data_IF_147040643600
#
_entry.id   IF_147040643600
#
_cell.length_a   1.000
_cell.length_b   1.000
_cell.length_c   1.000
_cell.angle_alpha   90.00
_cell.angle_beta   90.00
_cell.angle_gamma   90.00
#
_symmetry.space_group_name_H-M   'P 1'
#
loop_
_entity.id
_entity.type
_entity.pdbx_description
1 polymer ?
#
# COMPACT_ATOMS: atom_id res chain seq x y z
N UNK A 1 0.48 8.62 -10.36
CA UNK A 1 0.35 10.37 -9.68
C UNK A 1 -1.07 10.54 -9.71
N UNK A 2 -1.42 10.89 -10.63
CA UNK A 2 -3.33 11.39 -10.87
C UNK A 2 -4.13 10.54 -9.68
N UNK A 3 -4.12 9.46 -9.39
CA UNK A 3 -4.69 8.26 -8.53
C UNK A 3 -4.49 8.61 -7.42
N UNK A 4 -2.87 8.94 -6.92
CA UNK A 4 -1.89 9.37 -5.55
C UNK A 4 -2.61 10.66 -5.66
N UNK A 5 -3.00 12.13 -6.22
CA UNK A 5 -3.43 13.13 -5.96
C UNK A 5 -4.70 13.32 -5.72
N UNK A 6 -5.49 12.24 -6.16
CA UNK A 6 -7.06 11.92 -5.83
C UNK A 6 -6.90 11.05 -4.28
N UNK A 7 -6.11 10.26 -4.26
CA UNK A 7 -6.55 10.02 -2.71
C UNK A 7 -5.87 10.91 -1.37
N UNK A 8 -4.72 11.74 -1.98
CA UNK A 8 -4.52 12.69 -1.59
C UNK A 8 -5.64 13.70 -0.71
N UNK A 9 -6.23 14.15 -1.99
CA UNK A 9 -7.07 15.12 -1.81
C UNK A 9 -8.55 14.51 -0.92
N UNK A 10 -8.89 13.17 -1.34
CA UNK A 10 -9.82 12.91 -0.98
C UNK A 10 -9.84 12.75 0.37
N UNK A 11 -8.86 11.84 1.07
CA UNK A 11 -8.69 11.49 2.74
C UNK A 11 -8.00 13.32 3.31
N UNK A 12 -7.65 14.03 2.98
CA UNK A 12 -6.95 15.57 2.84
C UNK A 12 -5.62 14.96 3.67
N UNK A 13 -4.79 14.14 3.08
CA UNK A 13 -3.16 13.80 3.66
C UNK A 13 -2.45 14.73 3.70
N UNK A 14 -1.79 14.77 4.32
CA UNK A 14 -0.56 15.80 4.23
C UNK A 14 0.75 15.50 3.47
N UNK A 15 1.58 15.86 2.77
CA UNK A 15 2.71 15.68 1.58
C UNK A 15 3.75 16.92 2.05
N UNK A 16 4.97 16.49 2.11
CA UNK A 16 6.69 17.13 1.91
C UNK A 16 7.36 17.08 0.87
N UNK A 17 8.33 17.47 0.38
CA UNK A 17 9.28 17.15 -0.81
C UNK A 17 9.15 15.41 -1.24
N UNK A 18 9.70 14.68 0.14
CA UNK A 18 9.57 13.22 -0.51
C UNK A 18 8.78 12.01 0.01
N UNK A 19 7.91 12.53 1.36
CA UNK A 19 6.64 12.09 1.91
C UNK A 19 5.42 12.42 1.60
N UNK A 20 4.64 11.51 1.70
CA UNK A 20 3.23 11.42 2.11
C UNK A 20 2.69 10.94 3.34
N UNK A 21 2.13 11.39 4.00
CA UNK A 21 2.23 11.31 5.28
C UNK A 21 0.85 11.21 5.60
N UNK A 22 0.01 10.08 5.89
CA UNK A 22 -0.81 9.67 6.41
C UNK A 22 -1.03 9.51 7.85
N UNK A 23 -2.54 10.11 8.56
CA UNK A 23 -2.81 10.19 9.41
C UNK A 23 -3.28 8.79 10.19
N UNK A 24 -2.35 8.45 11.00
CA UNK A 24 -3.21 7.11 11.70
C UNK A 24 -3.88 7.44 12.89
N UNK A 25 -5.09 6.36 13.01
CA UNK A 25 -6.03 6.32 14.62
C UNK A 25 -4.95 6.63 15.61
N UNK A 26 -5.66 7.45 16.70
CA UNK A 26 -4.76 7.06 17.98
C UNK A 26 -4.95 6.33 18.72
N UNK A 27 -4.09 5.67 19.43
CA UNK A 27 -4.18 4.54 19.95
C UNK A 27 -3.10 5.08 21.32
N UNK A 28 -3.80 5.06 22.77
CA UNK A 28 -3.57 4.91 23.87
C UNK A 28 -3.27 7.07 23.93
N UNK A 29 -3.79 7.80 23.44
CA UNK A 29 -3.69 9.16 23.25
C UNK A 29 -2.60 9.90 22.81
N UNK A 30 -1.65 8.48 22.15
CA UNK A 30 -0.75 9.31 20.79
C UNK A 30 -1.08 9.34 19.68
N UNK A 31 -1.11 10.27 18.87
CA UNK A 31 -0.89 10.67 17.53
C UNK A 31 -0.03 10.02 16.62
N UNK A 32 -0.53 9.21 15.77
CA UNK A 32 0.36 8.76 15.05
C UNK A 32 0.48 8.53 13.44
N UNK A 33 1.38 8.85 12.73
CA UNK A 33 1.39 9.05 11.37
C UNK A 33 2.25 8.11 10.63
N UNK A 34 2.04 7.60 9.45
CA UNK A 34 3.01 6.78 8.70
C UNK A 34 3.72 7.98 7.43
N UNK A 35 4.81 8.07 7.46
CA UNK A 35 5.47 8.35 6.30
C UNK A 35 5.86 7.27 4.99
N UNK A 36 5.03 7.42 4.23
CA UNK A 36 5.41 6.68 3.06
C UNK A 36 6.65 7.83 1.84
N UNK A 37 7.58 7.28 1.15
CA UNK A 37 8.02 8.00 0.20
C UNK A 37 7.25 7.67 -0.76
N UNK A 38 7.14 9.13 -1.89
CA UNK A 38 6.86 9.58 -3.23
C UNK A 38 7.37 8.50 -4.22
N UNK A 39 7.46 7.62 -4.54
CA UNK A 39 7.23 6.77 -5.68
C UNK A 39 6.04 5.69 -6.49
N UNK A 40 6.59 5.42 -7.63
CA UNK A 40 5.63 4.99 -8.46
C UNK A 40 4.78 3.89 -7.91
N UNK A 41 5.74 3.14 -7.02
CA UNK A 41 5.63 1.76 -6.25
C UNK A 41 6.46 1.47 -5.29
N UNK A 42 5.95 0.19 -4.70
CA UNK A 42 6.51 -0.10 -3.11
C UNK A 42 6.67 -1.43 -3.08
N UNK A 43 7.87 -2.03 -3.47
CA UNK A 43 8.36 -3.51 -2.98
C UNK A 43 8.04 -4.09 -1.52
N UNK A 44 7.20 -4.81 -1.52
CA UNK A 44 7.16 -5.54 -0.40
C UNK A 44 7.90 -7.09 -0.35
N UNK A 45 8.42 -7.67 0.41
CA UNK A 45 9.27 -8.58 0.50
C UNK A 45 8.53 -9.52 1.29
N UNK A 46 7.69 -10.49 1.20
CA UNK A 46 7.27 -12.18 2.02
C UNK A 46 8.34 -12.83 2.30
N UNK A 47 7.61 -13.55 3.45
CA UNK A 47 8.75 -14.56 4.08
C UNK A 47 9.28 -15.48 3.43
N UNK A 48 8.72 -16.14 2.03
CA UNK A 48 8.79 -17.07 1.22
C UNK A 48 10.01 -16.35 0.34
N UNK A 49 10.60 -15.38 0.34
CA UNK A 49 11.53 -14.99 -0.30
C UNK A 49 10.65 -14.36 -1.94
N UNK A 50 9.16 -14.09 -2.06
CA UNK A 50 8.80 -13.17 -3.10
C UNK A 50 8.77 -11.96 -2.50
N UNK A 51 8.63 -11.12 -3.75
CA UNK A 51 8.99 -9.68 -4.05
C UNK A 51 7.63 -9.50 -4.87
N UNK A 52 6.85 -8.43 -4.29
CA UNK A 52 5.47 -8.25 -5.24
C UNK A 52 5.86 -6.60 -5.16
N UNK A 53 5.47 -6.23 -6.21
CA UNK A 53 6.03 -4.73 -6.55
C UNK A 53 4.22 -3.65 -6.62
N UNK A 54 4.33 -2.79 -5.79
CA UNK A 54 2.14 -2.32 -5.44
C UNK A 54 2.22 -1.18 -5.85
N UNK A 55 1.51 -0.49 -6.72
CA UNK A 55 1.16 0.80 -7.05
C UNK A 55 1.39 1.79 -5.49
N UNK A 56 1.80 2.66 -5.32
CA UNK A 56 1.45 3.48 -4.41
C UNK A 56 0.27 4.15 -3.77
N UNK A 57 -0.54 4.08 -5.29
CA UNK A 57 -2.58 4.44 -4.64
C UNK A 57 -2.79 2.97 -3.69
N UNK A 58 -2.41 2.01 -4.17
CA UNK A 58 -2.98 0.51 -3.11
C UNK A 58 -2.49 0.79 -1.83
N UNK A 59 -1.02 1.25 -2.36
CA UNK A 59 -0.69 1.05 -0.71
C UNK A 59 -0.86 2.06 0.31
N UNK A 60 -1.52 3.15 -0.10
CA UNK A 60 -1.90 4.30 0.71
C UNK A 60 -3.05 3.75 0.82
N UNK A 61 -4.00 3.24 0.21
CA UNK A 61 -5.11 2.96 0.09
C UNK A 61 -5.88 1.92 1.50
N UNK A 62 -4.55 0.80 1.28
CA UNK A 62 -4.68 0.03 2.25
C UNK A 62 -4.18 0.12 3.70
N UNK A 63 -3.21 1.45 3.70
CA UNK A 63 -2.96 1.74 4.99
C UNK A 63 -4.21 2.98 5.75
N UNK A 64 -4.85 3.30 4.87
CA UNK A 64 -5.83 4.19 5.27
C UNK A 64 -7.04 3.12 5.62
N UNK A 65 -7.39 2.34 4.96
CA UNK A 65 -8.24 1.38 5.47
C UNK A 65 -8.44 0.39 6.41
N UNK A 66 -7.42 -0.12 6.22
CA UNK A 66 -7.12 -1.09 7.76
C UNK A 66 -5.43 -0.78 8.65
N UNK A 67 -5.82 0.41 9.05
CA UNK A 67 -4.66 0.94 9.63
C UNK A 67 -3.60 -0.06 10.98
N UNK A 68 -4.68 -0.65 11.78
CA UNK A 68 -4.26 -1.27 12.60
C UNK A 68 -3.44 -2.56 11.63
N UNK A 69 -3.87 -3.16 10.73
CA UNK A 69 -3.08 -4.32 10.08
C UNK A 69 -1.67 -4.07 9.87
N UNK A 70 -1.12 -5.03 9.50
CA UNK A 70 0.45 -5.33 8.66
C UNK A 70 0.02 -4.94 7.21
N UNK A 71 0.98 -4.22 6.62
CA UNK A 71 0.77 -3.66 5.19
C UNK A 71 0.35 -4.85 4.24
N UNK A 72 1.33 -5.92 4.55
CA UNK A 72 0.50 -7.45 3.70
C UNK A 72 -0.47 -8.06 3.51
N UNK A 73 -0.89 -7.94 4.77
CA UNK A 73 -2.41 -8.45 5.27
C UNK A 73 -3.33 -7.17 4.63
N UNK A 74 -3.21 -5.74 4.85
CA UNK A 74 -4.21 -4.93 4.58
C UNK A 74 -4.12 -4.89 2.47
N UNK A 75 -3.11 -4.71 2.18
CA UNK A 75 -3.10 -5.29 0.70
C UNK A 75 -3.87 -6.02 0.43
N UNK A 76 -3.42 -7.45 0.98
CA UNK A 76 -4.11 -8.88 0.93
C UNK A 76 -5.84 -8.53 0.71
N UNK A 77 -6.23 -7.99 1.91
CA UNK A 77 -7.97 -7.60 1.98
C UNK A 77 -8.51 -6.64 1.23
N UNK A 78 -7.69 -5.51 0.60
CA UNK A 78 -8.09 -4.42 -0.65
C UNK A 78 -8.07 -5.01 -1.70
N UNK A 79 -6.89 -6.01 -2.03
CA UNK A 79 -6.94 -6.51 -3.48
C UNK A 79 -8.33 -7.64 -3.27
N UNK A 80 -8.19 -8.40 -2.71
CA UNK A 80 -9.63 -9.33 -2.15
C UNK A 80 -10.96 -8.90 -2.65
N UNK A 81 -11.48 -7.47 -1.99
CA UNK A 81 -12.43 -6.79 -2.36
C UNK A 81 -12.36 -6.30 -3.67
N UNK A 82 -11.34 -6.00 -4.60
CA UNK A 82 -11.35 -5.55 -5.86
C UNK A 82 -11.96 -6.38 -6.71
N UNK A 83 -11.77 -8.06 -6.25
CA UNK A 83 -11.84 -9.35 -6.68
C UNK A 83 -10.62 -9.76 -7.42
N UNK A 84 -9.33 -9.22 -7.06
CA UNK A 84 -8.18 -9.03 -7.86
C UNK A 84 -7.59 -10.35 -6.61
N UNK A 85 -7.31 -11.34 -7.38
CA UNK A 85 -7.01 -12.69 -6.88
C UNK A 85 -5.09 -12.43 -6.87
N UNK A 86 -4.49 -12.62 -5.26
CA UNK A 86 -3.02 -12.47 -5.19
C UNK A 86 -2.40 -13.90 -5.39
N UNK A 87 -3.26 -14.89 -5.43
CA UNK A 87 -2.46 -15.81 -6.18
C UNK A 87 -2.21 -16.37 -7.61
N UNK A 88 -3.52 -14.88 -8.46
CA UNK A 88 -3.01 -15.14 -10.03
C UNK A 88 -1.81 -13.73 -10.37
N UNK A 89 -1.97 -12.90 -9.22
CA UNK A 89 -0.65 -12.06 -9.23
C UNK A 89 0.65 -12.65 -9.01
N UNK A 90 0.67 -13.85 -7.99
CA UNK A 90 1.87 -14.64 -8.39
C UNK A 90 2.25 -15.65 -8.82
N UNK A 91 1.40 -15.93 -9.67
CA UNK A 91 1.35 -17.23 -10.53
C UNK A 91 1.74 -16.49 -12.11
N UNK A 92 1.49 -14.94 -12.42
CA UNK A 92 1.57 -14.64 -13.44
C UNK A 92 3.42 -13.78 -13.75
N UNK A 93 3.36 -13.29 -12.42
CA UNK A 93 4.84 -13.01 -12.49
C UNK A 93 6.01 -14.14 -12.63
N UNK A 94 5.89 -15.22 -11.68
CA UNK A 94 6.54 -16.36 -11.79
C UNK A 94 6.91 -16.86 -13.30
N UNK A 95 5.76 -16.66 -14.23
CA UNK A 95 6.02 -17.34 -15.39
C UNK A 95 6.87 -15.97 -16.28
N UNK A 96 7.08 -14.82 -15.69
CA UNK A 96 7.53 -13.60 -16.57
C UNK A 96 9.03 -13.34 -16.41
N UNK A 97 9.16 -14.63 -15.36
CA UNK A 97 10.68 -14.44 -14.76
C UNK A 97 11.55 -15.41 -15.27
N UNK A 98 11.03 -16.37 -15.93
CA UNK A 98 11.09 -17.53 -16.04
C UNK A 98 11.51 -17.45 -18.00
N UNK A 99 11.45 -16.59 -18.47
CA UNK A 99 11.49 -15.91 -20.08
C UNK A 99 12.95 -15.24 -20.76
#
# INVERSE_FOLDING_TARGET
MEELNELIRQYGLDEDIEHIIIPLPEIGGKKRRCFLLKRRYIRLAYPDGIFLDYPIAEVVEAIIKYPELLLSKALYLLLEEKGIDIPEIYEQRKRTEEK
#
